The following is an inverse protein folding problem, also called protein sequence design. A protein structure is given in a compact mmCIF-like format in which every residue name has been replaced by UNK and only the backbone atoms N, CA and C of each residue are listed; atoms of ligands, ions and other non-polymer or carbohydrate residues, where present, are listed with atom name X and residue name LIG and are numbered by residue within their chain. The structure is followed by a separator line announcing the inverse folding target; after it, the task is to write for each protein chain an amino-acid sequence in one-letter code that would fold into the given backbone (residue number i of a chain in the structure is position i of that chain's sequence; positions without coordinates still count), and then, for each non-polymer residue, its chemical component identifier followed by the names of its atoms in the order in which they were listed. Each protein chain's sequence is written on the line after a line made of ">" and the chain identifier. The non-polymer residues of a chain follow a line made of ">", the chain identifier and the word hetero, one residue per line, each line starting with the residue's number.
data_IF_545667436060
#
_entry.id   IF_545667436060
#
_cell.length_a   1.000
_cell.length_b   1.000
_cell.length_c   1.000
_cell.angle_alpha   90.00
_cell.angle_beta   90.00
_cell.angle_gamma   90.00
#
_symmetry.space_group_name_H-M   'P 1'
#
loop_
_entity.id
_entity.type
_entity.pdbx_description
1 polymer ?
#
# COMPACT_ATOMS: atom_id res chain seq x y z
N UNK A 1 17.62 -5.01 14.17
CA UNK A 1 16.21 -5.40 14.85
C UNK A 1 15.77 -3.82 14.67
N UNK A 2 14.20 -3.63 14.26
CA UNK A 2 13.72 -2.21 14.27
C UNK A 2 14.00 -2.26 15.89
N UNK A 3 14.31 -0.70 16.19
CA UNK A 3 13.98 -0.13 17.64
C UNK A 3 12.86 0.91 17.98
N UNK A 4 12.48 1.16 18.73
CA UNK A 4 11.88 2.52 19.06
C UNK A 4 13.09 4.04 17.98
N UNK A 5 14.30 3.82 18.30
CA UNK A 5 14.59 5.13 17.75
C UNK A 5 15.12 5.41 16.54
N UNK A 6 14.38 3.62 15.42
CA UNK A 6 14.88 4.08 14.17
C UNK A 6 13.35 4.98 13.66
N UNK A 7 11.87 4.88 14.80
CA UNK A 7 11.01 5.97 14.23
C UNK A 7 11.11 6.99 14.25
N UNK A 8 12.42 7.48 15.04
CA UNK A 8 12.66 9.03 15.60
C UNK A 8 12.66 9.94 14.22
N UNK A 9 13.25 9.61 12.71
CA UNK A 9 12.82 10.34 11.59
C UNK A 9 11.34 10.28 11.13
N UNK A 10 10.31 9.50 11.72
CA UNK A 10 9.12 10.58 11.21
C UNK A 10 8.63 11.21 12.10
N UNK A 11 9.42 11.64 13.52
CA UNK A 11 9.05 12.71 13.73
C UNK A 11 10.08 14.30 13.30
N UNK A 12 11.23 13.90 12.44
CA UNK A 12 11.30 15.01 12.74
C UNK A 12 11.08 15.36 10.81
N UNK A 13 10.89 14.58 10.24
CA UNK A 13 10.23 14.90 8.73
C UNK A 13 8.77 15.25 9.16
N UNK A 14 7.78 15.13 10.25
CA UNK A 14 6.84 15.42 10.52
C UNK A 14 6.43 16.73 11.33
N UNK A 15 5.49 17.76 11.10
CA UNK A 15 5.48 19.43 11.64
C UNK A 15 4.01 19.04 12.24
N UNK A 16 3.07 20.39 12.47
CA UNK A 16 2.09 20.35 13.10
C UNK A 16 1.13 19.94 11.84
N UNK A 17 1.41 20.25 10.33
CA UNK A 17 0.29 19.85 9.14
C UNK A 17 0.07 18.54 9.38
N UNK A 18 1.86 17.72 8.77
CA UNK A 18 1.72 16.14 8.71
C UNK A 18 3.07 15.96 8.14
N UNK A 19 3.04 14.69 7.46
CA UNK A 19 4.76 14.68 7.03
C UNK A 19 5.12 15.21 5.81
N UNK A 20 6.13 16.21 6.02
CA UNK A 20 6.51 17.07 4.86
C UNK A 20 7.10 16.13 3.67
N UNK A 21 7.17 16.03 2.24
CA UNK A 21 7.44 15.36 1.28
C UNK A 21 8.71 14.98 0.97
N UNK A 22 9.66 15.52 1.12
CA UNK A 22 10.90 15.85 0.84
C UNK A 22 12.33 16.23 2.18
N UNK A 23 12.91 15.36 2.29
CA UNK A 23 14.42 16.02 2.77
C UNK A 23 15.32 16.30 1.58
N UNK A 24 16.12 17.58 2.18
CA UNK A 24 17.72 17.32 1.72
C UNK A 24 18.39 16.61 2.98
N UNK A 25 19.21 15.45 2.30
CA UNK A 25 19.79 14.94 3.00
C UNK A 25 18.40 14.39 4.64
N UNK A 26 18.89 14.41 5.85
CA UNK A 26 18.24 14.56 6.91
C UNK A 26 16.92 15.49 7.38
N UNK A 27 17.12 16.80 6.65
CA UNK A 27 16.57 18.23 6.85
C UNK A 27 15.70 18.13 6.01
N UNK A 28 14.01 17.95 6.75
CA UNK A 28 13.00 18.50 5.98
C UNK A 28 12.73 19.63 5.34
N UNK A 29 12.69 19.62 4.07
CA UNK A 29 12.51 20.19 2.70
C UNK A 29 10.89 21.14 2.69
N UNK A 30 11.09 21.69 3.58
CA UNK A 30 9.45 22.94 3.17
C UNK A 30 8.69 23.10 2.21
N UNK A 31 9.53 23.43 1.16
CA UNK A 31 9.08 23.65 -0.13
C UNK A 31 8.67 22.41 -1.12
N UNK A 32 8.97 21.19 -0.59
CA UNK A 32 8.05 20.16 -1.25
C UNK A 32 6.83 20.26 -0.63
N UNK A 33 6.48 20.46 0.34
CA UNK A 33 4.92 21.03 0.82
C UNK A 33 4.90 19.22 0.88
N UNK A 34 3.19 18.87 1.21
CA UNK A 34 2.92 17.30 1.46
C UNK A 34 2.39 16.76 0.76
N UNK A 35 2.05 15.53 0.90
CA UNK A 35 1.17 14.50 -0.31
C UNK A 35 0.24 13.74 0.71
N UNK A 36 -1.07 13.18 0.65
CA UNK A 36 -1.73 13.06 1.29
C UNK A 36 -1.13 11.22 1.32
N UNK A 37 -0.54 10.63 0.43
CA UNK A 37 -0.05 9.58 0.04
C UNK A 37 0.91 9.28 0.84
N UNK A 38 1.84 10.07 0.99
CA UNK A 38 2.98 9.56 2.42
C UNK A 38 2.37 9.82 3.74
N UNK A 39 1.08 10.82 4.34
CA UNK A 39 0.57 11.11 5.23
C UNK A 39 -0.38 9.83 5.31
N UNK A 40 -0.85 8.96 4.60
CA UNK A 40 -1.60 7.73 4.52
C UNK A 40 -0.60 7.09 4.88
N UNK A 41 0.70 6.20 4.53
CA UNK A 41 1.28 5.78 5.09
C UNK A 41 2.30 5.50 6.65
N UNK A 42 2.34 6.69 6.61
CA UNK A 42 2.70 7.90 8.19
C UNK A 42 1.69 7.40 9.32
N UNK A 43 0.28 6.96 8.82
CA UNK A 43 -0.42 7.08 9.82
C UNK A 43 -0.35 5.68 10.00
N UNK A 44 -0.50 4.41 8.66
CA UNK A 44 -0.37 3.25 8.81
C UNK A 44 0.93 2.73 9.99
N UNK A 45 1.98 3.15 9.42
CA UNK A 45 3.11 3.26 10.48
C UNK A 45 2.95 3.58 11.88
N UNK A 46 2.70 4.68 12.26
CA UNK A 46 2.28 5.13 13.33
C UNK A 46 1.30 4.77 14.10
N UNK A 47 -0.08 3.81 13.60
CA UNK A 47 -0.85 2.56 14.16
C UNK A 47 0.43 1.35 14.63
N UNK A 48 1.03 0.85 13.67
CA UNK A 48 2.00 -0.10 13.77
C UNK A 48 2.69 0.61 15.15
N UNK A 49 3.40 1.07 14.97
CA UNK A 49 3.98 1.79 16.26
C UNK A 49 3.37 1.55 17.53
N UNK A 50 1.98 2.43 17.65
CA UNK A 50 1.47 2.31 18.65
C UNK A 50 0.82 0.99 19.35
N UNK A 51 0.92 0.47 18.28
CA UNK A 51 0.30 -1.24 18.48
C UNK A 51 1.16 -1.87 19.43
N UNK A 52 2.87 -1.99 19.24
CA UNK A 52 4.04 -2.35 19.73
C UNK A 52 4.20 -1.66 20.72
N UNK A 53 4.31 -0.45 20.91
CA UNK A 53 4.90 0.80 22.02
C UNK A 53 3.88 1.09 23.02
N UNK A 54 2.82 1.23 22.61
CA UNK A 54 1.72 1.97 23.57
C UNK A 54 1.66 3.34 24.00
N UNK A 55 3.03 3.93 23.12
CA UNK A 55 3.54 5.65 23.85
C UNK A 55 2.37 6.45 23.15
N UNK A 56 2.30 7.21 23.73
CA UNK A 56 1.16 8.79 23.75
C UNK A 56 1.29 9.55 22.19
N UNK A 57 3.12 9.49 21.97
CA UNK A 57 3.86 10.16 21.17
C UNK A 57 2.97 9.81 19.88
N UNK A 58 2.58 8.65 19.52
CA UNK A 58 2.72 7.76 18.21
C UNK A 58 1.14 7.79 18.41
N UNK A 59 0.01 8.05 18.86
CA UNK A 59 -1.47 8.60 19.21
C UNK A 59 -1.23 9.92 18.59
N UNK A 60 -0.83 10.80 19.12
CA UNK A 60 -0.77 11.80 18.54
C UNK A 60 -0.32 12.43 17.24
N UNK A 61 0.66 11.57 16.28
CA UNK A 61 1.35 11.05 14.95
C UNK A 61 -0.69 10.36 14.39
N UNK A 62 -0.73 9.43 14.93
CA UNK A 62 -2.00 8.94 14.40
C UNK A 62 -3.31 10.24 14.12
N UNK A 63 -3.58 11.20 15.32
CA UNK A 63 -4.90 12.31 15.07
C UNK A 63 -4.32 12.95 14.14
N UNK A 64 -2.56 13.14 14.08
CA UNK A 64 -2.18 13.97 13.25
C UNK A 64 -2.27 14.40 11.47
N UNK A 65 -2.22 12.67 11.44
CA UNK A 65 -2.39 12.26 9.92
C UNK A 65 -3.61 11.70 9.32
N UNK A 66 -4.59 11.61 10.59
CA UNK A 66 -6.08 11.34 10.54
C UNK A 66 -6.53 12.87 10.10
N UNK A 67 -6.43 13.99 10.74
CA UNK A 67 -6.55 15.27 10.62
C UNK A 67 -6.23 15.59 8.94
N UNK A 68 -4.90 15.08 8.84
CA UNK A 68 -4.50 15.86 7.40
C UNK A 68 -5.58 14.70 6.20
N UNK A 69 -6.00 13.54 6.31
CA UNK A 69 -6.62 12.95 5.21
C UNK A 69 -8.15 13.03 5.76
N UNK A 70 -8.56 13.59 6.65
CA UNK A 70 -9.90 14.19 6.53
C UNK A 70 -10.00 15.44 5.89
N UNK A 71 -8.83 15.96 5.52
CA UNK A 71 -9.20 17.77 5.13
C UNK A 71 -8.46 17.12 3.47
N UNK A 72 -7.95 16.25 3.56
CA UNK A 72 -7.63 15.78 1.86
C UNK A 72 -8.80 15.48 1.09
N UNK A 73 -9.91 15.01 2.11
CA UNK A 73 -11.10 14.28 1.22
C UNK A 73 -11.95 15.09 1.23
N UNK A 74 -12.21 14.65 -0.34
CA UNK A 74 -13.64 15.58 -1.13
C UNK A 74 -14.77 15.32 -0.48
N UNK A 75 -15.48 16.31 -0.57
CA UNK A 75 -17.14 15.86 -0.44
C UNK A 75 -17.75 14.82 -1.14
N UNK A 76 -17.43 14.19 -2.39
CA UNK A 76 -17.54 12.86 -3.30
C UNK A 76 -16.90 11.67 -2.92
N UNK A 77 -15.87 11.81 -1.37
CA UNK A 77 -15.49 10.69 -1.08
C UNK A 77 -13.75 10.61 -1.97
N UNK A 78 -13.49 10.88 -2.65
CA UNK A 78 -12.45 11.31 -3.37
C UNK A 78 -10.90 11.87 -2.43
N UNK A 79 -9.79 11.88 -2.72
CA UNK A 79 -8.58 12.65 -2.17
C UNK A 79 -7.78 13.35 -3.26
N UNK A 80 -7.85 14.76 -2.58
CA UNK A 80 -6.54 15.03 -3.52
C UNK A 80 -5.31 14.99 -2.53
N UNK A 81 -4.03 14.78 -3.37
CA UNK A 81 -3.11 14.68 -2.90
C UNK A 81 -1.79 15.70 -2.76
N UNK A 82 -1.50 16.41 -3.76
CA UNK A 82 -0.39 17.90 -3.45
C UNK A 82 -1.17 18.51 -2.38
N UNK A 83 -0.60 19.56 -1.55
CA UNK A 83 -0.49 20.50 -0.84
C UNK A 83 0.39 21.04 -0.58
N UNK A 84 0.42 22.42 -0.47
CA UNK A 84 2.09 23.22 -0.34
C UNK A 84 1.98 23.75 0.69
N UNK A 85 3.14 24.55 1.20
CA UNK A 85 3.41 24.63 2.55
C UNK A 85 2.57 25.71 3.41
N UNK A 86 1.85 26.09 2.52
CA UNK A 86 0.84 27.18 3.19
C UNK A 86 -0.98 26.52 3.25
N UNK A 87 -0.43 24.97 3.26
CA UNK A 87 -1.43 24.17 3.54
C UNK A 87 -2.87 24.40 2.75
N UNK A 88 -2.62 24.64 0.93
CA UNK A 88 -3.59 24.78 -0.19
C UNK A 88 -3.66 23.76 -0.93
N UNK A 89 -4.20 23.00 -0.96
CA UNK A 89 -4.46 21.23 -2.39
C UNK A 89 -4.02 22.27 -3.89
N UNK A 90 -3.39 22.32 -4.32
CA UNK A 90 -2.99 22.43 -5.57
C UNK A 90 -3.17 21.87 -6.74
N UNK A 91 -4.60 20.84 -5.88
CA UNK A 91 -5.40 19.83 -7.18
C UNK A 91 -6.79 19.52 -6.64
N UNK A 92 -7.36 19.23 -7.19
CA UNK A 92 -9.07 19.03 -7.12
C UNK A 92 -9.33 17.55 -6.70
N UNK A 93 -8.64 16.29 -7.55
CA UNK A 93 -8.36 15.15 -7.73
C UNK A 93 -6.79 14.70 -7.24
N UNK A 94 -6.80 13.84 -6.85
CA UNK A 94 -5.22 12.78 -6.04
C UNK A 94 -5.29 11.87 -7.22
N UNK A 95 -4.12 11.30 -7.30
CA UNK A 95 -4.30 9.82 -8.10
C UNK A 95 -4.89 8.77 -7.47
N UNK A 96 -5.12 7.99 -8.39
CA UNK A 96 -6.01 6.09 -7.87
C UNK A 96 -5.09 5.80 -7.18
N UNK A 97 -3.83 5.38 -7.24
CA UNK A 97 -2.67 4.92 -6.06
C UNK A 97 -3.20 6.26 -4.70
N UNK A 98 -3.30 7.41 -4.93
CA UNK A 98 -3.23 7.60 -3.47
C UNK A 98 -4.36 7.45 -2.64
N UNK A 99 -5.38 7.53 -3.72
CA UNK A 99 -6.90 6.92 -3.44
C UNK A 99 -6.96 5.78 -2.97
N UNK A 100 -6.37 4.66 -3.32
CA UNK A 100 -5.94 2.85 -2.76
C UNK A 100 -5.34 3.07 -1.96
N UNK A 101 -4.23 3.87 -1.59
CA UNK A 101 -3.28 4.08 -0.13
C UNK A 101 -3.91 4.40 0.80
N UNK A 102 -4.75 5.37 0.47
CA UNK A 102 -5.56 5.73 1.31
C UNK A 102 -6.93 4.85 2.30
N UNK A 103 -7.54 4.14 1.55
CA UNK A 103 -8.20 3.20 1.57
C UNK A 103 -7.54 1.74 2.79
N UNK A 104 -6.60 1.77 1.92
CA UNK A 104 -5.69 0.63 3.00
C UNK A 104 -4.98 1.30 3.91
N UNK A 105 -4.50 2.94 4.22
CA UNK A 105 -4.47 2.82 5.64
C UNK A 105 -5.41 2.40 6.01
N UNK A 106 -6.74 3.61 6.18
CA UNK A 106 -8.26 3.52 6.79
C UNK A 106 -8.79 2.08 7.25
N UNK A 107 -8.51 1.26 6.37
CA UNK A 107 -8.81 0.18 6.91
C UNK A 107 -8.05 -0.54 7.54
N UNK A 108 -6.82 -0.69 7.69
CA UNK A 108 -5.94 -1.21 8.47
C UNK A 108 -5.82 -0.29 10.00
N UNK A 109 -6.44 0.93 10.02
CA UNK A 109 -6.39 1.80 11.08
C UNK A 109 -7.57 1.56 11.76
N UNK A 110 -8.87 0.98 10.82
CA UNK A 110 -9.87 0.52 11.10
C UNK A 110 -10.18 -0.49 12.20
N UNK A 111 -8.75 -1.67 12.17
CA UNK A 111 -8.50 -3.15 12.42
C UNK A 111 -7.60 -2.93 13.75
N UNK A 112 -6.94 -1.92 14.25
CA UNK A 112 -5.90 -1.69 15.03
C UNK A 112 -7.74 -1.91 16.34
N UNK A 113 -7.13 -2.69 17.59
CA UNK A 113 -7.57 -2.80 18.75
C UNK A 113 -6.94 -1.75 19.91
N UNK A 114 -5.86 -1.17 19.41
CA UNK A 114 -5.50 -0.23 20.15
C UNK A 114 -6.05 0.90 20.18
N UNK A 115 -6.59 1.57 19.43
CA UNK A 115 -7.57 2.65 18.72
C UNK A 115 -8.71 2.78 19.79
N UNK A 116 -9.18 3.88 20.04
CA UNK A 116 -10.90 4.51 20.59
C UNK A 116 -11.93 4.04 19.42
N UNK A 117 -12.98 3.65 20.01
CA UNK A 117 -14.06 3.50 19.44
C UNK A 117 -14.26 4.89 18.50
N UNK A 118 -14.29 6.30 19.09
CA UNK A 118 -14.60 7.54 18.25
C UNK A 118 -13.81 7.92 17.30
N UNK A 119 -12.24 7.24 17.36
CA UNK A 119 -11.39 7.31 16.00
C UNK A 119 -11.62 6.01 14.93
N UNK A 120 -12.24 5.13 15.64
CA UNK A 120 -13.19 3.75 14.36
C UNK A 120 -14.30 4.73 13.83
N UNK A 121 -15.28 5.42 14.56
CA UNK A 121 -16.17 5.75 13.98
C UNK A 121 -15.79 6.74 12.91
N UNK A 122 -14.50 7.81 13.02
CA UNK A 122 -14.41 8.25 12.20
C UNK A 122 -13.81 8.22 10.96
N UNK A 123 -12.94 6.97 11.21
CA UNK A 123 -12.37 6.39 9.83
C UNK A 123 -13.16 5.53 9.22
N UNK A 124 -14.41 4.89 9.97
CA UNK A 124 -15.68 4.22 8.90
C UNK A 124 -16.18 5.21 8.74
N UNK A 125 -16.27 6.63 8.98
CA UNK A 125 -17.37 7.59 7.98
C UNK A 125 -16.69 7.85 6.88
N UNK A 126 -15.23 8.21 6.53
CA UNK A 126 -14.39 8.44 5.99
C UNK A 126 -14.30 7.20 4.77
N UNK A 127 -13.86 6.01 5.14
CA UNK A 127 -14.15 4.77 4.45
C UNK A 127 -15.80 4.64 3.73
N UNK A 128 -17.00 5.08 4.00
CA UNK A 128 -17.95 4.73 3.93
C UNK A 128 -18.07 5.67 2.23
N UNK A 129 -17.61 7.44 2.68
CA UNK A 129 -17.40 8.27 1.65
C UNK A 129 -16.51 7.60 0.49
N UNK A 130 -15.53 7.17 0.34
CA UNK A 130 -14.14 7.02 -0.55
C UNK A 130 -14.75 5.56 -0.93
N UNK A 131 -15.82 4.45 -0.65
CA UNK A 131 -16.35 3.05 -1.39
C UNK A 131 -16.58 3.82 -2.58
N UNK A 132 -18.15 4.57 -3.00
CA UNK A 132 -18.63 4.68 -4.48
C UNK A 132 -17.40 4.75 -5.74
N UNK A 133 -16.25 5.94 -5.05
CA UNK A 133 -15.20 6.24 -6.13
C UNK A 133 -14.27 4.82 -6.32
N UNK A 134 -14.90 3.82 -5.87
CA UNK A 134 -13.81 2.06 -5.96
C UNK A 134 -14.27 1.39 -7.63
N UNK A 135 -15.42 2.13 -8.08
CA UNK A 135 -15.92 1.62 -9.17
C UNK A 135 -15.04 2.52 -10.64
N UNK A 136 -14.81 3.49 -9.98
CA UNK A 136 -14.00 4.61 -11.46
C UNK A 136 -12.52 4.06 -11.61
N UNK A 137 -11.73 3.19 -10.45
CA UNK A 137 -10.40 3.08 -10.83
C UNK A 137 -10.09 2.47 -12.16
N UNK A 138 -9.70 3.23 -12.92
CA UNK A 138 -9.08 2.36 -14.31
C UNK A 138 -7.57 1.50 -14.32
N UNK A 139 -6.56 2.37 -13.52
CA UNK A 139 -5.15 1.53 -13.07
C UNK A 139 -5.03 0.33 -12.07
N UNK A 140 -4.11 -0.10 -12.47
CA UNK A 140 -4.21 -1.52 -11.52
C UNK A 140 -3.39 -1.10 -10.03
N UNK A 141 -2.25 -0.42 -9.98
CA UNK A 141 -2.09 -0.42 -8.86
C UNK A 141 -3.21 0.58 -7.95
N UNK A 142 -3.68 1.47 -8.33
CA UNK A 142 -4.79 1.73 -7.82
C UNK A 142 -5.75 1.18 -7.36
N UNK A 143 -6.57 0.12 -8.30
CA UNK A 143 -6.70 -1.48 -7.73
C UNK A 143 -6.79 -1.94 -7.09
N UNK A 144 -5.24 -2.55 -6.62
CA UNK A 144 -4.78 -3.12 -5.91
C UNK A 144 -4.81 -2.92 -4.86
N UNK A 145 -4.43 -1.52 -4.89
CA UNK A 145 -4.28 -1.16 -3.07
C UNK A 145 -5.55 -0.80 -2.72
N UNK A 146 -6.75 -0.46 -3.10
CA UNK A 146 -8.16 -0.45 -2.91
C UNK A 146 -9.02 -1.68 -2.45
N UNK A 147 -8.23 -2.68 -2.91
CA UNK A 147 -8.72 -4.04 -3.15
C UNK A 147 -7.91 -4.53 -1.63
N UNK A 148 -6.84 -4.33 -1.38
CA UNK A 148 -6.37 -4.66 0.19
C UNK A 148 -7.35 -4.21 0.82
N UNK A 149 -7.62 -2.98 0.91
CA UNK A 149 -8.70 -1.80 1.70
C UNK A 149 -9.82 -2.78 2.28
N UNK A 150 -10.51 -2.72 0.47
CA UNK A 150 -11.47 -3.25 0.86
C UNK A 150 -11.63 -4.64 1.87
N UNK A 151 -10.67 -5.82 1.61
CA UNK A 151 -10.57 -6.89 2.23
C UNK A 151 -10.42 -6.80 3.93
N UNK A 152 -9.47 -5.71 4.10
CA UNK A 152 -9.57 -5.51 5.85
C UNK A 152 -10.70 -4.56 6.03
N UNK A 153 -11.54 -4.06 5.47
CA UNK A 153 -13.17 -3.66 6.14
C UNK A 153 -13.80 -4.06 5.87
N UNK A 154 -14.04 -4.95 5.20
CA UNK A 154 -15.04 -6.10 4.92
C UNK A 154 -16.09 -6.52 6.16
N UNK A 155 -15.64 -7.26 7.38
CA UNK A 155 -16.37 -7.21 8.54
C UNK A 155 -17.17 -6.66 9.13
N UNK A 156 -16.72 -4.79 8.82
CA UNK A 156 -16.74 -3.72 9.19
C UNK A 156 -17.93 -3.03 8.51
N UNK A 157 -18.03 -2.96 7.35
CA UNK A 157 -19.50 -2.95 6.35
C UNK A 157 -20.80 -3.51 6.61
N UNK A 158 -22.22 -2.81 6.64
CA UNK A 158 -23.32 -3.23 6.99
C UNK A 158 -23.67 -4.35 5.79
N UNK A 159 -23.68 -4.04 4.49
CA UNK A 159 -23.69 -4.56 2.51
C UNK A 159 -22.37 -5.33 2.33
N UNK A 160 -22.18 -6.38 3.30
CA UNK A 160 -21.27 -7.46 2.90
C UNK A 160 -21.23 -8.17 1.83
N UNK A 161 -22.28 -8.34 1.05
CA UNK A 161 -22.41 -8.90 -0.52
C UNK A 161 -21.43 -7.99 -1.31
N UNK A 162 -22.72 -6.74 -1.10
CA UNK A 162 -21.96 -5.82 -2.18
C UNK A 162 -20.20 -5.11 -2.20
N UNK A 163 -19.67 -5.74 -0.98
CA UNK A 163 -18.70 -5.16 -1.30
C UNK A 163 -17.88 -6.73 -1.36
N UNK A 164 -18.00 -8.06 -0.96
CA UNK A 164 -17.97 -8.97 -1.39
C UNK A 164 -17.39 -9.52 -3.22
N UNK A 165 -18.60 -8.69 -3.79
CA UNK A 165 -18.99 -8.38 -5.19
C UNK A 165 -17.64 -7.37 -6.22
N UNK A 166 -17.90 -6.53 -4.81
CA UNK A 166 -16.58 -5.22 -5.50
C UNK A 166 -15.40 -6.26 -5.28
N UNK A 167 -15.00 -7.13 -4.23
CA UNK A 167 -13.58 -7.39 -3.79
C UNK A 167 -13.42 -8.25 -5.46
N UNK A 168 -14.91 -9.17 -5.70
CA UNK A 168 -14.60 -10.17 -6.91
C UNK A 168 -14.12 -9.67 -7.53
N UNK A 169 -14.87 -8.68 -8.48
CA UNK A 169 -14.81 -7.91 -9.56
C UNK A 169 -13.70 -7.01 -9.72
N UNK A 170 -12.93 -6.72 -8.76
CA UNK A 170 -11.35 -6.15 -9.16
C UNK A 170 -10.43 -7.37 -9.19
N UNK A 171 -10.72 -8.39 -8.33
CA UNK A 171 -9.95 -9.51 -8.98
C UNK A 171 -9.98 -10.01 -9.89
N UNK A 172 -10.83 -10.09 -10.11
CA UNK A 172 -11.25 -10.51 -11.91
C UNK A 172 -10.81 -10.07 -13.03
N UNK A 173 -10.45 -8.13 -12.84
CA UNK A 173 -9.88 -7.82 -13.41
C UNK A 173 -8.35 -7.67 -13.43
N UNK A 174 -7.94 -8.31 -12.20
CA UNK A 174 -6.37 -8.39 -12.21
C UNK A 174 -6.03 -9.59 -12.66
N UNK A 175 -6.84 -10.79 -12.79
CA UNK A 175 -6.45 -12.15 -13.25
C UNK A 175 -6.95 -11.82 -14.79
N UNK A 176 -7.98 -11.09 -14.95
CA UNK A 176 -7.62 -10.65 -16.55
C UNK A 176 -6.98 -10.28 -17.04
N UNK A 177 -6.29 -9.11 -16.78
CA UNK A 177 -4.95 -8.57 -17.00
C UNK A 177 -3.70 -9.97 -16.86
N UNK A 178 -3.52 -10.80 -16.19
CA UNK A 178 -2.12 -11.20 -16.02
C UNK A 178 -2.56 -12.36 -17.47
N UNK A 179 -4.09 -12.96 -17.55
CA UNK A 179 -4.10 -13.98 -18.79
C UNK A 179 -4.05 -13.00 -19.71
N UNK A 180 -4.05 -11.92 -20.23
CA UNK A 180 -3.54 -11.23 -21.38
C UNK A 180 -2.44 -10.97 -21.66
N UNK A 181 -1.47 -10.40 -20.60
CA UNK A 181 -0.20 -10.21 -20.54
C UNK A 181 0.75 -11.36 -20.19
N UNK A 182 0.41 -12.79 -19.85
CA UNK A 182 1.86 -13.46 -19.05
C UNK A 182 1.53 -14.12 -20.45
N UNK A 183 2.66 -15.09 -20.51
CA UNK A 183 3.32 -15.91 -21.16
C UNK A 183 4.26 -17.28 -20.74
N UNK A 184 5.24 -17.99 -21.20
CA UNK A 184 5.68 -19.18 -20.55
C UNK A 184 7.12 -18.12 -19.73
N UNK A 185 7.12 -17.08 -20.17
CA UNK A 185 8.77 -16.93 -19.70
C UNK A 185 8.28 -15.17 -18.98
N UNK A 186 7.37 -14.99 -19.09
CA UNK A 186 6.37 -13.82 -18.52
C UNK A 186 5.13 -13.63 -17.81
N UNK A 187 5.82 -14.14 -16.46
CA UNK A 187 4.12 -14.41 -15.35
C UNK A 187 3.68 -12.96 -14.86
N UNK A 188 3.08 -12.20 -15.41
CA UNK A 188 3.62 -10.69 -14.98
C UNK A 188 2.06 -9.91 -15.52
N UNK A 189 1.18 -9.25 -15.02
CA UNK A 189 -0.19 -8.52 -15.10
C UNK A 189 0.11 -7.46 -16.29
N UNK A 190 1.04 -6.93 -16.54
CA UNK A 190 1.29 -5.69 -17.60
C UNK A 190 2.64 -6.19 -18.44
N UNK A 191 3.14 -5.70 -19.68
CA UNK A 191 4.05 -5.65 -20.23
C UNK A 191 5.52 -4.91 -19.50
N UNK A 192 5.38 -4.53 -18.86
CA UNK A 192 6.61 -4.11 -17.57
C UNK A 192 6.54 -4.25 -16.46
N UNK A 193 7.11 -3.86 -15.60
CA UNK A 193 7.73 -4.32 -13.88
C UNK A 193 7.92 -2.94 -13.87
N UNK A 194 7.26 -2.03 -13.45
CA UNK A 194 7.72 -0.78 -12.45
C UNK A 194 7.60 -0.65 -11.24
N UNK A 195 7.00 0.70 -10.20
CA UNK A 195 7.12 0.63 -8.90
C UNK A 195 5.66 -0.10 -7.80
N UNK A 196 6.11 -0.48 -6.82
CA UNK A 196 5.16 -0.98 -6.06
C UNK A 196 4.66 -2.35 -6.59
N UNK A 197 5.39 -3.47 -7.32
CA UNK A 197 5.28 -4.28 -8.00
C UNK A 197 4.21 -5.40 -7.13
N UNK A 198 4.99 -5.54 -5.48
CA UNK A 198 4.62 -6.72 -5.22
C UNK A 198 3.09 -6.91 -4.66
N UNK A 199 2.82 -5.23 -4.43
CA UNK A 199 1.27 -4.94 -4.37
C UNK A 199 0.24 -5.96 -4.97
N UNK A 200 0.78 -6.12 -6.62
CA UNK A 200 -0.49 -6.69 -7.24
C UNK A 200 -0.26 -8.36 -6.76
N UNK A 201 0.85 -9.13 -6.80
CA UNK A 201 0.37 -10.60 -6.28
C UNK A 201 -0.53 -9.99 -4.65
N UNK A 202 -0.02 -9.61 -3.75
CA UNK A 202 -0.65 -8.85 -2.45
C UNK A 202 -1.81 -9.07 -2.73
N UNK A 203 -2.75 -8.47 -3.25
CA UNK A 203 -3.80 -7.70 -3.18
C UNK A 203 -4.57 -9.02 -3.75
N UNK A 204 -4.07 -10.04 -4.92
CA UNK A 204 -4.69 -11.36 -5.12
C UNK A 204 -4.83 -12.24 -3.68
N UNK A 205 -3.34 -12.82 -3.01
CA UNK A 205 -3.89 -12.86 -1.40
C UNK A 205 -4.53 -12.59 -0.34
N UNK A 206 -5.08 -11.35 -0.55
CA UNK A 206 -5.52 -10.80 0.40
C UNK A 206 -7.28 -10.98 0.06
N UNK A 207 -7.55 -10.99 -0.84
CA UNK A 207 -8.52 -11.50 -1.75
C UNK A 207 -8.96 -13.13 -1.60
N UNK A 208 -8.17 -13.71 -1.74
CA UNK A 208 -8.01 -15.36 -1.80
C UNK A 208 -8.30 -16.08 -0.57
N UNK A 209 -7.91 -14.85 0.73
CA UNK A 209 -7.69 -15.31 2.23
C UNK A 209 -8.87 -14.82 2.54
N UNK A 210 -9.52 -14.06 2.19
CA UNK A 210 -11.47 -13.82 2.00
C UNK A 210 -12.23 -14.57 1.03
N UNK A 211 -12.16 -15.19 0.00
CA UNK A 211 -13.27 -15.22 -0.46
C UNK A 211 -12.98 -17.19 -1.19
N UNK A 212 -11.52 -17.85 -1.03
CA UNK A 212 -11.25 -19.03 -1.10
C UNK A 212 -11.10 -19.18 -2.25
N UNK A 213 -10.91 -18.19 -3.27
CA UNK A 213 -11.53 -18.78 -4.85
C UNK A 213 -9.53 -19.11 -5.23
N UNK A 214 -9.65 -20.41 -6.15
CA UNK A 214 -7.87 -20.95 -5.99
C UNK A 214 -7.14 -20.59 -7.15
N UNK A 215 -7.71 -19.98 -8.21
CA UNK A 215 -7.48 -19.33 -8.89
C UNK A 215 -6.69 -17.75 -8.72
N UNK A 216 -7.29 -16.99 -7.90
CA UNK A 216 -6.75 -15.95 -6.81
C UNK A 216 -5.04 -16.26 -6.51
N UNK A 217 -4.77 -17.02 -5.82
CA UNK A 217 -4.05 -17.99 -5.32
C UNK A 217 -3.02 -18.03 -5.96
N UNK A 218 -3.15 -19.34 -7.20
CA UNK A 218 -2.20 -19.25 -8.02
C UNK A 218 -1.97 -18.42 -8.66
N UNK A 219 -2.37 -17.47 -9.24
CA UNK A 219 -1.78 -16.26 -9.85
C UNK A 219 -0.54 -15.55 -9.05
N UNK A 220 -0.70 -15.44 -8.05
CA UNK A 220 -0.88 -14.59 -6.62
C UNK A 220 0.92 -15.10 -6.86
N UNK A 221 0.49 -16.56 -6.56
CA UNK A 221 2.02 -17.01 -6.06
C UNK A 221 2.71 -17.93 -7.27
N UNK A 222 2.38 -17.64 -8.69
CA UNK A 222 2.76 -17.69 -10.16
C UNK A 222 3.81 -16.27 -10.01
N UNK A 223 3.49 -15.09 -10.01
CA UNK A 223 3.26 -13.69 -10.09
C UNK A 223 4.43 -13.52 -8.76
N UNK A 224 4.53 -14.17 -7.79
CA UNK A 224 5.35 -13.60 -6.68
C UNK A 224 6.69 -14.34 -7.11
N UNK A 225 6.61 -15.87 -7.85
CA UNK A 225 7.57 -16.33 -7.58
C UNK A 225 8.82 -15.88 -9.28
N UNK A 226 7.88 -15.11 -9.86
CA UNK A 226 8.42 -14.51 -11.08
C UNK A 226 9.24 -13.18 -10.49
N UNK A 227 8.72 -12.54 -9.41
CA UNK A 227 9.22 -11.32 -8.85
C UNK A 227 10.24 -11.79 -7.62
N UNK A 228 10.43 -12.85 -7.62
CA UNK A 228 11.48 -13.87 -6.94
C UNK A 228 12.71 -14.28 -7.20
N UNK A 229 12.08 -14.71 -8.58
CA UNK A 229 13.47 -14.80 -9.69
C UNK A 229 14.36 -13.54 -9.79
N UNK A 230 13.24 -12.12 -10.00
CA UNK A 230 14.46 -10.98 -10.17
C UNK A 230 15.15 -10.87 -9.20
N UNK A 231 14.08 -10.51 -8.28
CA UNK A 231 14.59 -9.74 -7.01
C UNK A 231 16.11 -10.60 -5.97
N UNK A 232 15.91 -11.75 -6.37
CA UNK A 232 17.04 -12.36 -5.41
C UNK A 232 17.67 -13.10 -6.74
N UNK A 233 18.21 -12.77 -8.25
CA UNK A 233 18.70 -13.07 -8.66
C UNK A 233 20.60 -13.11 -8.47
N UNK A 234 21.19 -11.94 -7.60
CA UNK A 234 22.13 -11.88 -7.20
C UNK A 234 22.25 -12.36 -5.85
N UNK A 235 21.38 -13.71 -5.33
CA UNK A 235 21.75 -13.76 -3.90
C UNK A 235 20.98 -13.19 -2.56
N UNK A 236 20.36 -11.98 -2.73
CA UNK A 236 19.96 -10.73 -1.81
C UNK A 236 18.71 -9.86 -2.10
N UNK A 237 18.31 -9.31 -1.64
CA UNK A 237 17.16 -8.76 -2.22
C UNK A 237 17.24 -7.32 -2.74
N UNK A 238 17.22 -7.32 -4.20
CA UNK A 238 17.29 -6.25 -5.24
C UNK A 238 16.21 -5.71 -6.14
N UNK A 239 15.54 -4.95 -5.41
CA UNK A 239 14.08 -4.38 -6.07
C UNK A 239 14.84 -3.90 -7.63
N UNK A 240 14.04 -3.72 -8.69
CA UNK A 240 14.17 -2.55 -10.06
C UNK A 240 14.24 -1.45 -9.72
N UNK A 241 15.26 -1.13 -10.54
CA UNK A 241 15.87 0.53 -10.46
C UNK A 241 14.44 0.80 -11.06
N UNK A 242 13.93 2.35 -11.03
CA UNK A 242 13.24 3.10 -11.72
C UNK A 242 13.70 4.19 -13.06
N UNK A 243 14.79 3.84 -12.95
CA UNK A 243 15.94 4.50 -14.23
C UNK A 243 15.94 3.58 -15.38
N UNK A 244 14.34 3.32 -15.65
CA UNK A 244 14.66 2.22 -17.09
C UNK A 244 13.49 0.96 -16.84
N UNK A 245 12.97 0.78 -15.58
CA UNK A 245 12.37 -0.07 -15.45
C UNK A 245 12.40 -1.59 -15.70
N UNK A 246 11.77 -2.24 -15.88
CA UNK A 246 11.82 -4.22 -16.93
C UNK A 246 10.52 -4.11 -17.74
N UNK A 247 11.03 -3.87 -18.91
CA UNK A 247 10.05 -4.58 -19.99
C UNK A 247 10.23 -6.10 -20.22
N UNK A 248 9.39 -6.20 -20.81
CA UNK A 248 8.72 -7.54 -21.55
C UNK A 248 9.73 -7.61 -22.41
N UNK A 249 10.96 -8.81 -22.50
CA UNK A 249 11.87 -8.97 -23.69
C UNK A 249 13.16 -8.22 -23.36
N UNK A 250 12.76 -7.52 -21.95
CA UNK A 250 14.61 -6.77 -21.75
C UNK A 250 15.30 -8.13 -21.31
N UNK A 251 17.02 -8.01 -21.34
CA UNK A 251 18.01 -9.02 -20.96
C UNK A 251 17.54 -9.01 -19.04
N UNK A 252 17.55 -7.19 -18.62
CA UNK A 252 17.81 -7.37 -17.38
C UNK A 252 16.86 -6.10 -16.94
N UNK A 253 16.90 -6.43 -15.48
CA UNK A 253 15.54 -5.31 -15.25
C UNK A 253 16.94 -3.98 -15.11
N UNK A 254 16.27 -2.34 -14.72
CA UNK A 254 17.05 -1.89 -14.59
C UNK A 254 17.90 -1.36 -13.02
N UNK A 255 19.14 -1.15 -13.03
CA UNK A 255 19.59 -1.46 -11.82
C UNK A 255 19.86 -0.33 -10.47
N UNK A 256 19.41 1.12 -11.26
CA UNK A 256 19.93 2.50 -10.32
C UNK A 256 18.31 3.06 -10.12
N UNK A 257 18.09 3.86 -9.04
CA UNK A 257 17.63 4.41 -9.15
C UNK A 257 16.75 3.22 -7.69
N UNK A 258 17.08 2.34 -7.43
CA UNK A 258 15.92 1.98 -6.49
C UNK A 258 15.18 3.00 -5.40
N UNK A 259 13.62 1.96 -5.39
CA UNK A 259 12.30 2.73 -3.98
C UNK A 259 12.63 2.02 -3.33
N UNK A 260 13.06 2.68 -1.71
CA UNK A 260 12.29 1.91 -0.50
C UNK A 260 11.11 1.04 -0.20
N UNK A 261 9.69 1.99 -1.30
CA UNK A 261 8.49 1.01 -1.52
C UNK A 261 8.63 -0.12 -2.32
N UNK A 262 9.36 -0.79 -2.74
CA UNK A 262 9.76 -2.27 -3.16
C UNK A 262 9.75 -3.01 -2.22
N UNK A 263 10.67 -2.44 -1.14
CA UNK A 263 11.37 -3.28 -0.05
C UNK A 263 9.83 -3.55 1.04
N UNK A 264 8.68 -2.58 0.87
CA UNK A 264 7.90 -2.72 2.15
C UNK A 264 7.38 -3.16 1.24
N UNK A 265 6.67 -3.16 0.10
CA UNK A 265 5.50 -3.88 -0.84
C UNK A 265 5.70 -5.65 -0.49
N UNK A 266 7.36 -5.83 -0.76
CA UNK A 266 7.48 -7.17 -0.63
C UNK A 266 7.44 -7.56 0.25
N UNK A 267 7.56 -7.02 1.46
CA UNK A 267 7.58 -7.85 3.26
C UNK A 267 6.42 -7.49 3.33
N UNK A 268 5.09 -7.08 2.51
CA UNK A 268 3.82 -7.64 2.97
C UNK A 268 3.59 -8.44 2.14
N UNK A 269 3.95 -9.11 0.89
CA UNK A 269 3.86 -10.41 0.58
C UNK A 269 4.18 -11.28 0.50
N UNK A 270 5.09 -11.32 1.13
CA UNK A 270 5.66 -12.56 2.08
C UNK A 270 5.31 -12.92 2.95
N UNK A 271 4.79 -12.05 3.81
CA UNK A 271 4.08 -12.37 4.76
C UNK A 271 2.77 -12.54 4.76
N UNK A 272 1.85 -12.17 3.67
CA UNK A 272 0.77 -12.36 3.50
C UNK A 272 0.88 -14.00 2.86
N UNK A 273 2.14 -14.45 2.03
CA UNK A 273 2.15 -15.69 1.07
C UNK A 273 2.61 -16.83 2.76
N UNK A 274 3.31 -16.63 3.47
CA UNK A 274 3.72 -17.01 4.13
C UNK A 274 2.36 -17.54 5.59
N UNK A 275 1.67 -16.85 5.73
CA UNK A 275 0.24 -17.03 6.69
C UNK A 275 -0.94 -17.61 6.04
N UNK A 276 -0.75 -17.75 4.62
CA UNK A 276 -1.56 -18.62 3.71
C UNK A 276 -0.47 -20.02 3.54
N UNK A 277 0.41 -20.33 3.28
CA UNK A 277 1.41 -21.29 2.63
C UNK A 277 1.66 -22.14 3.81
N UNK A 278 2.29 -21.42 4.87
CA UNK A 278 3.09 -21.44 5.66
C UNK A 278 4.63 -22.18 4.96
N UNK A 279 4.89 -21.95 4.16
CA UNK A 279 6.03 -21.99 3.56
C UNK A 279 7.31 -21.32 4.22
N UNK A 280 8.10 -21.32 5.02
CA UNK A 280 9.12 -20.71 5.58
C UNK A 280 10.22 -20.29 4.66
N UNK A 281 9.82 -20.41 3.52
CA UNK A 281 10.93 -19.49 2.64
C UNK A 281 10.16 -18.10 2.37
N UNK A 282 9.07 -17.92 2.39
CA UNK A 282 8.52 -16.43 2.60
C UNK A 282 8.86 -15.45 4.04
N UNK A 283 9.25 -16.70 4.86
CA UNK A 283 9.69 -15.84 6.62
C UNK A 283 11.68 -15.30 6.02
N UNK A 284 11.80 -15.84 5.78
CA UNK A 284 13.27 -15.82 4.91
C UNK A 284 13.27 -14.75 3.85
N UNK A 285 12.47 -14.98 2.77
CA UNK A 285 12.14 -13.53 2.03
C UNK A 285 11.99 -12.52 2.53
N UNK A 286 11.02 -12.23 3.51
CA UNK A 286 10.76 -11.32 4.60
C UNK A 286 11.92 -10.51 4.75
N UNK A 287 12.50 -11.05 5.74
CA UNK A 287 13.68 -10.91 6.61
C UNK A 287 14.54 -10.23 5.30
N UNK A 288 14.86 -10.65 4.63
CA UNK A 288 15.76 -10.03 3.53
C UNK A 288 15.42 -8.43 2.66
N UNK A 289 14.33 -8.49 2.85
CA UNK A 289 13.55 -6.98 2.89
C UNK A 289 14.01 -6.06 3.51
N UNK A 290 13.75 -6.57 4.53
CA UNK A 290 14.30 -5.38 5.30
C UNK A 290 15.81 -5.65 5.70
N UNK A 291 16.34 -6.60 5.43
CA UNK A 291 18.15 -6.30 5.59
C UNK A 291 18.79 -5.49 4.83
#
# INVERSE_FOLDING_TARGET
>A
MFTEKDAEALFIITDDTGMIQHSSFTIPDPNSGYTTDDNARALMTSVMLYEKYSTPKYLKLIYRYLSFLLYAQNKNGGFKNFMDYNRNFIEENGSEDCFGRCLWCLGYTLNSNSLSDTVKYAVLDMIKKAIPNIYNLNFIRGKSYSLIGLCLIFNFMNDKDKIKDTIVKISDQLVNNFKINSNADWKWFEDKLTYSNSILPFSLLKSYALTKNQEYLNIAIDTLSFLDNIYFKSGYFKPIGCNGWFEKGDISPAEFDEQPVESCSSAFMYLEAYKITRKSIYLNRLKSCYE
#
